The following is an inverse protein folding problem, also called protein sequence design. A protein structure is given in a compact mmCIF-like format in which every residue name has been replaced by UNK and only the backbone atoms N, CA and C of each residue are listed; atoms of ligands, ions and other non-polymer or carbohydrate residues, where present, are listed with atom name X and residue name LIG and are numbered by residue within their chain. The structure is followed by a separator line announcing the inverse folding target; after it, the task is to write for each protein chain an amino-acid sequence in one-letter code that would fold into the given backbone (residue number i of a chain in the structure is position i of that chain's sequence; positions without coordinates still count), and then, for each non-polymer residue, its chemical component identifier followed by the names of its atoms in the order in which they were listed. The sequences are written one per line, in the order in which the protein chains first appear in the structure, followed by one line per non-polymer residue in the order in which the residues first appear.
data_IF_628855158085
#
_entry.id   IF_628855158085
#
_cell.length_a   1.000
_cell.length_b   1.000
_cell.length_c   1.000
_cell.angle_alpha   90.00
_cell.angle_beta   90.00
_cell.angle_gamma   90.00
#
_symmetry.space_group_name_H-M   'P 1'
#
loop_
_entity.id
_entity.type
_entity.pdbx_description
1 polymer ?
#
# COMPACT_ATOMS: atom_id res chain seq x y z
N UNK A 1 20.61 -14.24 -14.58
CA UNK A 1 19.91 -12.86 -14.95
C UNK A 1 20.74 -11.53 -14.07
N UNK A 2 21.61 -11.06 -15.23
CA UNK A 2 22.47 -10.01 -13.96
C UNK A 2 21.73 -8.79 -13.83
N UNK A 3 21.09 -8.03 -12.73
CA UNK A 3 20.69 -7.03 -12.37
C UNK A 3 21.75 -6.00 -12.19
N UNK A 4 21.94 -5.00 -13.12
CA UNK A 4 22.65 -3.93 -13.17
C UNK A 4 22.42 -2.45 -11.76
N UNK A 5 23.04 -2.03 -11.49
CA UNK A 5 22.41 -1.05 -10.00
C UNK A 5 23.87 -0.41 -10.34
N UNK A 6 23.38 0.96 -10.84
CA UNK A 6 24.31 1.98 -10.52
C UNK A 6 24.61 2.80 -9.79
N UNK A 7 25.75 2.21 -8.87
CA UNK A 7 25.92 3.43 -7.95
C UNK A 7 25.99 5.00 -7.58
N UNK A 8 25.79 5.27 -6.80
CA UNK A 8 26.00 7.00 -6.56
C UNK A 8 27.58 7.19 -6.11
N UNK A 9 27.61 8.38 -6.55
CA UNK A 9 29.85 8.46 -6.96
C UNK A 9 30.16 8.37 -5.54
N UNK A 10 30.02 7.58 -4.60
CA UNK A 10 30.65 7.24 -3.51
C UNK A 10 30.91 5.86 -2.91
N UNK A 11 30.36 4.97 -4.00
CA UNK A 11 30.31 3.52 -3.33
C UNK A 11 30.75 2.93 -3.99
N UNK A 12 31.58 1.46 -3.68
CA UNK A 12 32.68 0.83 -4.22
C UNK A 12 31.52 -0.62 -5.09
N UNK A 13 31.98 -0.86 -6.07
CA UNK A 13 31.29 -2.29 -6.82
C UNK A 13 30.40 -3.21 -6.12
N UNK A 14 29.87 -3.85 -5.83
CA UNK A 14 29.53 -5.08 -5.53
C UNK A 14 28.61 -6.01 -6.71
N UNK A 15 29.23 -7.01 -7.03
CA UNK A 15 28.97 -8.24 -7.98
C UNK A 15 28.38 -9.15 -7.19
N UNK A 16 27.41 -9.77 -7.88
CA UNK A 16 26.46 -10.63 -6.93
C UNK A 16 26.98 -11.94 -7.76
N UNK A 17 27.38 -13.07 -7.40
CA UNK A 17 28.24 -14.07 -8.26
C UNK A 17 27.11 -15.23 -7.50
N UNK A 18 26.16 -15.90 -8.62
CA UNK A 18 25.30 -16.77 -8.11
C UNK A 18 26.02 -18.00 -8.96
N UNK A 19 27.11 -19.07 -8.29
CA UNK A 19 27.58 -19.82 -8.92
C UNK A 19 26.34 -21.01 -9.12
N UNK A 20 26.22 -21.64 -10.07
CA UNK A 20 25.59 -23.05 -10.57
C UNK A 20 26.37 -23.73 -10.66
N UNK A 21 26.88 -24.92 -9.77
CA UNK A 21 27.97 -26.02 -9.56
C UNK A 21 26.83 -27.31 -10.65
N UNK A 22 27.06 -27.68 -11.36
CA UNK A 22 26.56 -28.57 -11.99
C UNK A 22 26.98 -29.62 -10.96
N UNK A 23 26.24 -30.98 -10.89
CA UNK A 23 26.12 -32.19 -10.17
C UNK A 23 27.74 -33.37 -10.69
N UNK A 24 28.50 -33.77 -9.38
CA UNK A 24 28.73 -35.23 -10.17
C UNK A 24 28.48 -36.49 -9.27
N UNK A 25 28.98 -37.66 -9.92
CA UNK A 25 28.12 -38.35 -9.31
C UNK A 25 27.96 -39.22 -7.80
N UNK A 26 27.28 -39.99 -6.56
CA UNK A 26 26.69 -40.19 -5.72
C UNK A 26 28.34 -41.15 -5.11
N UNK A 27 28.73 -40.63 -4.17
CA UNK A 27 29.68 -41.32 -3.10
C UNK A 27 30.85 -41.00 -2.26
N UNK A 28 30.52 -39.13 -1.76
CA UNK A 28 31.61 -38.95 -0.97
C UNK A 28 31.37 -38.18 -0.25
N UNK A 29 31.92 -37.03 1.17
CA UNK A 29 31.91 -36.84 2.17
C UNK A 29 31.24 -35.45 1.73
N UNK A 30 30.09 -35.32 3.11
CA UNK A 30 29.43 -34.08 2.70
C UNK A 30 30.20 -32.71 3.10
N UNK A 31 30.69 -32.21 2.27
CA UNK A 31 30.94 -30.77 2.31
C UNK A 31 29.93 -29.63 2.80
N UNK A 32 30.28 -29.59 3.91
CA UNK A 32 29.34 -28.26 4.58
C UNK A 32 29.94 -27.31 4.10
N UNK A 33 29.18 -26.44 3.10
CA UNK A 33 29.79 -24.98 2.39
C UNK A 33 29.00 -24.25 3.43
N UNK A 34 30.15 -23.52 4.45
CA UNK A 34 29.85 -22.55 5.52
C UNK A 34 30.08 -21.17 4.63
N UNK A 35 28.65 -20.75 4.23
CA UNK A 35 28.23 -19.59 3.50
C UNK A 35 28.78 -18.52 4.99
N UNK A 36 29.92 -17.77 4.42
CA UNK A 36 30.25 -16.74 5.51
C UNK A 36 29.01 -15.53 4.91
N UNK A 37 28.37 -15.11 6.22
CA UNK A 37 27.78 -14.30 6.14
C UNK A 37 28.48 -12.96 6.27
N UNK A 38 28.97 -12.11 5.08
CA UNK A 38 29.69 -10.87 4.88
C UNK A 38 28.39 -9.81 4.84
N UNK A 39 29.24 -8.96 5.89
CA UNK A 39 28.11 -7.76 6.57
C UNK A 39 27.21 -7.41 5.81
N UNK A 40 26.02 -7.51 5.75
CA UNK A 40 24.93 -6.74 5.50
C UNK A 40 25.08 -5.41 4.68
N UNK A 41 25.37 -5.05 3.75
CA UNK A 41 25.53 -3.19 3.22
C UNK A 41 24.10 -2.92 3.29
N UNK A 42 23.89 -2.43 3.99
CA UNK A 42 22.42 -1.56 4.82
C UNK A 42 21.85 -1.18 3.07
N UNK A 43 21.32 -1.68 2.59
CA UNK A 43 20.53 -0.98 0.76
C UNK A 43 19.99 0.24 1.68
N UNK A 44 20.35 1.83 0.95
CA UNK A 44 19.25 2.72 1.43
C UNK A 44 18.44 2.33 0.69
N UNK A 45 17.12 2.21 1.18
CA UNK A 45 15.88 2.15 0.14
C UNK A 45 14.66 3.24 0.50
N UNK A 46 15.00 4.29 1.03
CA UNK A 46 14.40 4.81 1.63
C UNK A 46 14.27 6.14 0.27
N UNK A 47 13.22 6.74 0.01
CA UNK A 47 12.83 7.79 -1.24
C UNK A 47 13.48 7.02 -2.64
N UNK A 48 13.84 6.12 -2.42
CA UNK A 48 14.00 5.26 -3.91
C UNK A 48 12.68 4.01 -4.28
N UNK A 49 12.66 4.49 -6.13
CA UNK A 49 12.13 3.81 -6.50
C UNK A 49 13.04 2.12 -7.05
N UNK A 50 12.56 1.24 -7.23
CA UNK A 50 13.50 0.32 -7.52
C UNK A 50 12.41 -0.63 -9.04
N UNK A 51 13.19 -1.00 -9.84
CA UNK A 51 12.93 -1.74 -11.22
C UNK A 51 13.13 -3.07 -11.17
N UNK A 52 12.16 -4.21 -10.19
CA UNK A 52 12.69 -5.10 -9.93
C UNK A 52 10.58 -5.81 -9.63
N UNK A 53 10.56 -7.32 -9.30
CA UNK A 53 9.17 -7.57 -8.86
C UNK A 53 9.21 -7.27 -7.13
N UNK A 54 8.09 -6.93 -7.18
CA UNK A 54 7.82 -6.34 -5.27
C UNK A 54 8.18 -7.77 -4.50
N UNK A 55 7.93 -9.15 -5.00
CA UNK A 55 7.91 -10.09 -3.69
C UNK A 55 9.76 -10.18 -3.37
N UNK A 56 10.15 -10.10 -4.94
CA UNK A 56 12.02 -10.21 -4.62
C UNK A 56 12.58 -8.77 -3.59
N UNK A 57 11.70 -7.93 -4.19
CA UNK A 57 12.01 -6.17 -3.42
C UNK A 57 12.00 -6.45 -2.18
N UNK A 58 10.91 -6.97 -1.63
CA UNK A 58 10.68 -6.63 0.04
C UNK A 58 11.60 -7.51 0.44
N UNK A 59 12.10 -8.36 0.02
CA UNK A 59 13.23 -9.12 0.46
C UNK A 59 14.33 -8.72 0.94
N UNK A 60 14.56 -7.37 0.57
CA UNK A 60 15.67 -6.26 0.59
C UNK A 60 15.24 -5.24 2.21
N UNK A 61 14.04 -5.38 2.46
CA UNK A 61 13.54 -4.82 3.17
C UNK A 61 13.57 -5.14 4.53
N UNK A 62 13.99 -4.68 5.51
CA UNK A 62 14.39 -5.25 7.02
C UNK A 62 12.92 -5.38 7.58
N UNK A 63 12.71 -6.84 8.52
CA UNK A 63 11.22 -6.82 9.47
C UNK A 63 10.81 -5.16 9.93
N UNK A 64 9.75 -5.73 10.19
CA UNK A 64 9.00 -4.15 10.93
C UNK A 64 9.31 -3.09 9.94
N UNK A 65 10.27 -2.29 9.02
CA UNK A 65 10.81 -0.93 8.86
C UNK A 65 9.64 0.02 8.33
N UNK A 66 8.27 -0.59 7.72
CA UNK A 66 7.26 -0.11 7.25
C UNK A 66 6.14 0.20 8.31
N UNK A 67 5.34 1.81 7.86
CA UNK A 67 4.81 2.43 8.88
C UNK A 67 3.20 2.06 7.83
N UNK A 68 3.41 1.94 6.67
CA UNK A 68 2.32 2.01 6.12
C UNK A 68 2.42 1.32 4.71
N UNK A 69 1.38 0.36 4.06
CA UNK A 69 1.66 0.10 3.00
C UNK A 69 0.55 0.51 2.15
N UNK A 70 0.48 1.24 0.85
CA UNK A 70 -0.73 1.89 -0.01
C UNK A 70 0.08 1.55 -1.58
N UNK A 71 -0.28 0.79 -2.07
CA UNK A 71 -0.40 0.33 -3.23
C UNK A 71 -1.93 -0.27 -4.08
N UNK A 72 -1.95 0.15 -5.78
CA UNK A 72 -2.14 -0.60 -6.36
C UNK A 72 -2.13 -2.11 -7.11
N UNK A 73 -2.94 -2.96 -6.63
CA UNK A 73 -1.92 -4.13 -7.23
C UNK A 73 -2.91 -4.41 -8.77
N UNK A 74 -2.18 -4.89 -10.17
CA UNK A 74 -2.53 -5.33 -10.65
C UNK A 74 -3.93 -6.83 -10.02
N UNK A 75 -5.26 -6.01 -11.02
CA UNK A 75 -6.84 -7.08 -10.55
C UNK A 75 -6.38 -8.25 -11.72
N UNK A 76 -5.94 -8.18 -12.56
CA UNK A 76 -6.33 -9.11 -13.72
C UNK A 76 -7.72 -9.23 -14.27
N UNK A 77 -7.76 -7.70 -14.62
CA UNK A 77 -9.12 -7.70 -15.30
C UNK A 77 -8.63 -7.32 -17.08
N UNK A 78 -7.71 -7.22 -17.27
CA UNK A 78 -7.21 -6.20 -18.13
C UNK A 78 -6.31 -7.21 -19.08
N UNK A 79 -5.94 -6.56 -20.60
CA UNK A 79 -5.58 -7.62 -20.98
C UNK A 79 -3.49 -7.51 -21.52
N UNK A 80 -3.17 -6.22 -20.37
CA UNK A 80 -2.16 -5.89 -20.25
C UNK A 80 -1.32 -6.57 -19.28
N UNK A 81 -0.25 -6.82 -20.02
CA UNK A 81 0.80 -7.89 -19.62
C UNK A 81 1.47 -7.78 -18.05
N UNK A 82 1.35 -6.47 -17.39
CA UNK A 82 1.26 -6.14 -16.45
C UNK A 82 0.25 -6.44 -15.41
N UNK A 83 -1.13 -6.64 -15.71
CA UNK A 83 -2.20 -6.53 -15.23
C UNK A 83 -2.44 -8.42 -14.70
N UNK A 84 -1.44 -8.63 -13.96
CA UNK A 84 -1.26 -10.25 -13.45
C UNK A 84 -1.03 -10.17 -11.63
N UNK A 85 -2.41 -10.79 -11.36
CA UNK A 85 -2.61 -11.19 -10.08
C UNK A 85 -1.66 -11.60 -9.35
N UNK A 86 -1.17 -11.11 -8.49
CA UNK A 86 0.35 -11.21 -7.35
C UNK A 86 -0.17 -12.40 -6.61
N UNK A 87 0.88 -13.79 -6.56
CA UNK A 87 -0.17 -14.66 -5.33
C UNK A 87 -0.26 -14.25 -3.92
N UNK A 88 -0.97 -14.02 -3.65
CA UNK A 88 -1.82 -13.52 -2.36
C UNK A 88 -0.86 -14.35 -0.99
N UNK A 89 -0.55 -15.24 -1.19
CA UNK A 89 0.45 -16.31 0.10
C UNK A 89 1.91 -15.39 -0.10
N UNK A 90 2.15 -15.48 -0.69
CA UNK A 90 3.23 -14.71 -1.19
C UNK A 90 3.38 -13.22 -0.76
N UNK A 91 2.53 -12.58 -1.04
CA UNK A 91 2.29 -11.10 -1.34
C UNK A 91 2.34 -11.17 0.59
N UNK A 92 1.25 -11.71 1.07
CA UNK A 92 1.04 -11.18 2.33
C UNK A 92 1.92 -12.04 3.48
N UNK A 93 2.74 -12.36 3.14
CA UNK A 93 3.92 -13.07 3.81
C UNK A 93 5.22 -12.02 3.91
N UNK A 94 5.38 -11.35 2.77
CA UNK A 94 6.37 -10.15 3.18
C UNK A 94 5.34 -8.66 3.63
N UNK A 95 4.19 -8.51 3.49
CA UNK A 95 3.91 -7.65 3.45
C UNK A 95 3.39 -7.46 5.20
N UNK A 96 3.47 -8.62 5.62
CA UNK A 96 3.25 -8.72 7.35
C UNK A 96 4.61 -9.29 8.01
N UNK A 97 5.70 -9.28 7.14
CA UNK A 97 6.86 -9.04 7.71
C UNK A 97 7.65 -7.80 7.79
N UNK A 98 7.53 -7.29 6.11
CA UNK A 98 7.92 -5.75 6.56
C UNK A 98 7.40 -4.42 7.38
N UNK A 99 5.72 -4.82 7.19
CA UNK A 99 4.62 -3.73 7.87
C UNK A 99 5.41 -3.59 9.50
N UNK A 100 5.41 -2.89 10.55
CA UNK A 100 5.18 -2.68 11.91
C UNK A 100 3.67 -3.45 12.02
N UNK A 101 3.67 -3.93 13.02
CA UNK A 101 2.59 -4.38 14.42
C UNK A 101 1.35 -3.38 14.37
N UNK A 102 1.39 -1.98 14.20
CA UNK A 102 1.06 -0.97 14.21
C UNK A 102 0.45 -0.44 12.50
N UNK A 103 0.93 -0.91 11.80
CA UNK A 103 1.38 -0.29 10.31
C UNK A 103 -0.33 -0.76 9.63
N UNK A 104 -0.75 0.45 9.19
CA UNK A 104 -2.01 0.02 8.08
C UNK A 104 -1.35 -0.65 6.90
N UNK A 105 -1.98 -0.87 6.28
CA UNK A 105 -1.98 -1.71 4.60
C UNK A 105 -3.36 -1.69 4.58
N UNK A 106 -3.11 -0.63 2.84
CA UNK A 106 -4.41 0.00 2.18
C UNK A 106 -4.28 -0.45 0.78
N UNK A 107 -5.57 -0.95 0.37
CA UNK A 107 -5.33 -1.04 -1.08
C UNK A 107 -6.52 -0.44 -1.93
N UNK A 108 -6.11 0.19 -2.87
CA UNK A 108 -6.98 0.37 -4.13
C UNK A 108 -8.03 -1.19 -4.74
N UNK A 109 -8.60 -0.67 -4.90
CA UNK A 109 -9.47 -2.30 -5.58
C UNK A 109 -10.85 -2.00 -6.01
N UNK A 110 -11.33 -3.04 -6.95
CA UNK A 110 -12.63 -2.90 -7.74
C UNK A 110 -12.94 -4.59 -7.65
N UNK A 111 -14.28 -4.58 -7.78
CA UNK A 111 -14.85 -5.94 -7.73
C UNK A 111 -14.41 -6.40 -9.48
N UNK A 112 -14.57 -7.82 -9.46
CA UNK A 112 -14.67 -9.09 -8.45
C UNK A 112 -13.10 -9.19 -7.72
N UNK A 113 -11.73 -8.59 -7.82
CA UNK A 113 -10.56 -8.33 -7.21
C UNK A 113 -10.59 -7.95 -5.25
N UNK A 114 -11.80 -7.43 -5.15
CA UNK A 114 -12.18 -6.37 -4.09
C UNK A 114 -12.08 -8.13 -3.00
N UNK A 115 -13.26 -9.08 -3.54
CA UNK A 115 -13.72 -9.95 -2.19
C UNK A 115 -12.57 -10.94 -2.33
N UNK A 116 -11.35 -10.97 -3.50
CA UNK A 116 -10.23 -12.29 -3.57
C UNK A 116 -9.30 -11.51 -2.28
N UNK A 117 -9.15 -10.11 -2.61
CA UNK A 117 -8.25 -9.73 -1.72
C UNK A 117 -9.08 -10.11 -0.10
N UNK A 118 -10.19 -9.45 0.46
CA UNK A 118 -10.91 -9.49 1.48
C UNK A 118 -10.39 -11.28 1.65
N UNK A 119 -10.86 -11.82 1.10
CA UNK A 119 -10.99 -13.63 1.66
C UNK A 119 -9.52 -13.92 1.33
N UNK A 120 -8.34 -13.42 0.74
CA UNK A 120 -7.03 -13.82 1.25
C UNK A 120 -6.61 -13.46 2.53
N UNK A 121 -6.81 -12.49 3.44
CA UNK A 121 -6.40 -11.90 4.64
C UNK A 121 -7.90 -11.59 5.42
N UNK A 122 -8.73 -12.55 5.69
CA UNK A 122 -10.10 -11.77 6.31
C UNK A 122 -9.73 -11.28 7.86
N UNK A 123 -8.74 -12.27 8.41
CA UNK A 123 -8.39 -12.02 9.62
C UNK A 123 -8.18 -10.84 10.09
N UNK A 124 -7.03 -9.63 8.89
CA UNK A 124 -6.72 -9.09 9.32
C UNK A 124 -7.29 -7.49 8.74
N UNK A 125 -8.19 -8.01 7.90
CA UNK A 125 -9.29 -6.85 7.26
C UNK A 125 -10.11 -6.10 8.19
N UNK A 126 -10.01 -4.97 8.28
CA UNK A 126 -10.88 -3.86 9.05
C UNK A 126 -12.29 -3.20 8.04
N UNK A 127 -12.00 -2.68 7.79
CA UNK A 127 -12.95 -1.67 6.45
C UNK A 127 -13.04 -1.23 5.28
N UNK A 128 -13.59 -0.94 4.62
CA UNK A 128 -13.33 0.03 3.01
C UNK A 128 -13.84 1.52 3.43
N UNK A 129 -13.12 1.83 2.45
CA UNK A 129 -13.35 3.73 1.92
C UNK A 129 -13.73 3.26 0.84
N UNK A 130 -14.94 4.32 0.17
CA UNK A 130 -15.12 4.22 -1.28
C UNK A 130 -14.85 5.21 -1.98
N UNK A 131 -13.77 5.69 -2.77
CA UNK A 131 -13.44 6.54 -3.37
C UNK A 131 -14.97 6.59 -4.60
N UNK A 132 -15.23 7.99 -4.48
CA UNK A 132 -16.40 8.14 -5.95
C UNK A 132 -15.68 8.92 -7.07
N UNK A 133 -15.89 8.77 -8.05
CA UNK A 133 -15.07 9.07 -9.06
C UNK A 133 -16.24 10.36 -10.00
N UNK A 134 -15.23 11.65 -10.28
CA UNK A 134 -16.42 11.93 -11.13
C UNK A 134 -16.54 11.73 -12.64
N UNK A 135 -16.12 10.48 -12.58
CA UNK A 135 -16.15 9.74 -14.00
C UNK A 135 -16.56 8.41 -14.09
N UNK A 136 -17.56 8.03 -14.63
CA UNK A 136 -18.12 6.62 -14.75
C UNK A 136 -17.62 5.78 -15.95
N UNK A 137 -17.45 4.97 -15.71
CA UNK A 137 -16.46 3.54 -16.94
C UNK A 137 -17.56 2.36 -17.08
N UNK A 138 -17.52 1.79 -17.72
CA UNK A 138 -18.57 0.51 -18.01
C UNK A 138 -19.48 0.47 -18.95
N UNK A 139 -19.14 1.38 -20.21
CA UNK A 139 -20.22 1.89 -21.05
C UNK A 139 -20.43 0.86 -22.34
N UNK A 140 -19.87 -0.30 -22.43
CA UNK A 140 -19.55 -1.44 -23.53
C UNK A 140 -21.33 -2.57 -22.76
N UNK A 141 -21.09 -2.41 -21.25
CA UNK A 141 -21.80 -3.23 -20.37
C UNK A 141 -23.20 -2.73 -20.15
N UNK A 142 -23.28 -1.25 -20.44
CA UNK A 142 -24.48 -0.78 -19.59
C UNK A 142 -25.80 -1.00 -20.01
N UNK A 143 -25.78 -1.52 -20.79
CA UNK A 143 -27.12 -2.09 -21.00
C UNK A 143 -27.75 -3.26 -19.78
N UNK A 144 -26.47 -3.99 -19.45
CA UNK A 144 -26.59 -5.06 -18.83
C UNK A 144 -26.44 -4.71 -17.10
N UNK A 145 -25.87 -3.67 -16.75
CA UNK A 145 -25.55 -3.47 -15.39
C UNK A 145 -25.04 -2.03 -15.61
N UNK A 146 -25.47 -1.35 -14.32
CA UNK A 146 -24.92 -0.07 -14.05
C UNK A 146 -23.60 0.18 -14.23
N UNK A 147 -23.22 1.91 -14.50
CA UNK A 147 -21.70 2.52 -14.79
C UNK A 147 -20.98 2.54 -14.04
N UNK A 148 -19.90 2.22 -13.57
CA UNK A 148 -18.74 2.22 -12.61
C UNK A 148 -18.46 3.42 -12.02
N UNK A 149 -18.54 4.11 -10.92
CA UNK A 149 -18.61 5.24 -10.44
C UNK A 149 -17.81 5.23 -9.07
N UNK A 150 -17.33 4.21 -8.84
CA UNK A 150 -16.68 3.65 -7.17
C UNK A 150 -16.03 2.68 -7.56
N UNK A 151 -14.68 2.90 -6.47
CA UNK A 151 -13.52 2.00 -6.15
C UNK A 151 -13.86 2.31 -4.50
N UNK A 152 -12.88 0.79 -4.65
CA UNK A 152 -13.03 -0.10 -2.96
C UNK A 152 -11.50 0.73 -2.75
N UNK A 153 -10.96 0.94 -1.27
CA UNK A 153 -10.20 1.48 -0.69
C UNK A 153 -10.11 0.45 0.60
N UNK A 154 -9.49 -0.78 0.51
CA UNK A 154 -9.33 -1.76 1.29
C UNK A 154 -8.52 -1.50 2.44
N UNK A 155 -8.78 -1.77 3.76
CA UNK A 155 -7.78 -1.27 4.78
C UNK A 155 -7.81 -2.40 5.54
N UNK A 156 -6.59 -3.16 6.00
CA UNK A 156 -5.85 -4.15 6.70
C UNK A 156 -4.89 -3.73 7.92
N UNK A 157 -4.79 -4.40 8.65
CA UNK A 157 -3.90 -4.02 10.09
C UNK A 157 -4.60 -4.85 11.04
N UNK A 158 -2.95 -5.35 11.71
CA UNK A 158 -2.91 -6.69 13.21
C UNK A 158 -3.50 -5.85 14.20
N UNK A 159 -3.03 -4.76 14.93
CA UNK A 159 -3.12 -3.55 15.29
C UNK A 159 -3.39 -2.50 15.24
N UNK A 160 -4.36 -1.80 16.09
CA UNK A 160 -4.82 -0.39 15.29
C UNK A 160 -3.70 0.60 15.17
N UNK A 161 -3.70 1.28 13.57
CA UNK A 161 -2.80 2.13 13.46
C UNK A 161 -2.55 3.17 13.80
N UNK A 162 -1.77 4.46 13.89
CA UNK A 162 -1.95 5.61 13.23
C UNK A 162 -3.50 5.85 12.33
N UNK A 163 -4.33 6.76 13.12
CA UNK A 163 -5.44 7.36 12.73
C UNK A 163 -5.56 8.97 12.86
N UNK A 164 -5.16 9.32 11.82
CA UNK A 164 -5.41 10.97 11.97
C UNK A 164 -6.40 11.35 11.10
N UNK A 165 -7.56 11.69 11.41
CA UNK A 165 -8.84 11.96 10.86
C UNK A 165 -8.99 13.32 10.04
N UNK A 166 -9.07 13.82 8.94
CA UNK A 166 -8.94 14.25 8.09
C UNK A 166 -10.18 15.42 8.06
N UNK A 167 -9.87 17.16 8.36
CA UNK A 167 -10.97 17.79 7.69
C UNK A 167 -11.70 17.86 9.10
N UNK A 168 -11.37 17.67 10.59
CA UNK A 168 -12.19 18.27 11.71
C UNK A 168 -12.23 19.24 11.61
N UNK A 169 -13.36 19.95 12.00
CA UNK A 169 -13.71 21.01 12.45
C UNK A 169 -13.59 21.21 14.40
N UNK A 170 -13.07 22.34 14.66
CA UNK A 170 -13.35 22.57 16.18
C UNK A 170 -14.66 23.10 16.29
N UNK A 171 -15.28 23.11 17.57
CA UNK A 171 -16.41 23.39 18.09
C UNK A 171 -16.25 24.37 19.02
N UNK A 172 -17.20 25.66 18.30
CA UNK A 172 -16.89 26.71 19.56
C UNK A 172 -17.14 26.27 21.53
N UNK A 173 -17.97 25.51 21.51
CA UNK A 173 -17.91 24.47 22.95
C UNK A 173 -18.19 23.03 22.81
N UNK A 174 -17.19 23.01 23.68
CA UNK A 174 -17.59 21.35 24.03
C UNK A 174 -19.27 20.71 24.50
N UNK A 175 -19.05 19.25 22.87
CA UNK A 175 -20.35 19.08 23.36
C UNK A 175 -20.19 17.77 24.44
N UNK A 176 -21.37 18.29 25.67
CA UNK A 176 -20.96 16.73 26.35
C UNK A 176 -22.25 15.84 25.90
N UNK A 177 -22.31 14.90 25.77
CA UNK A 177 -23.00 13.49 25.15
C UNK A 177 -23.03 12.45 26.91
N UNK A 178 -24.58 12.87 26.81
CA UNK A 178 -24.68 11.83 28.36
C UNK A 178 -25.07 10.34 27.91
N UNK A 179 -24.60 9.67 28.67
CA UNK A 179 -25.47 7.82 28.43
C UNK A 179 -26.67 8.14 27.65
N UNK A 180 -26.86 7.40 26.66
CA UNK A 180 -28.26 6.91 26.83
C UNK A 180 -28.87 5.71 27.49
N UNK A 181 -29.79 5.95 28.29
CA UNK A 181 -30.54 4.36 28.59
C UNK A 181 -30.82 3.19 27.38
N UNK A 182 -29.99 2.41 27.48
CA UNK A 182 -30.25 1.39 25.85
C UNK A 182 -31.49 0.66 26.02
N UNK A 183 -32.64 0.97 25.30
CA UNK A 183 -33.57 -0.67 25.43
C UNK A 183 -33.24 -2.00 24.66
N UNK A 184 -33.37 -2.80 25.57
CA UNK A 184 -33.00 -4.31 25.09
C UNK A 184 -32.92 -4.84 24.03
N UNK A 185 -33.15 -4.10 22.85
CA UNK A 185 -32.83 -4.42 21.36
C UNK A 185 -31.98 -3.54 20.72
N UNK A 186 -30.99 -2.99 21.58
CA UNK A 186 -30.10 -2.55 20.87
C UNK A 186 -28.82 -3.26 20.22
N UNK A 187 -28.34 -2.91 18.88
CA UNK A 187 -27.34 -3.21 18.39
C UNK A 187 -25.91 -3.13 18.90
N UNK A 188 -25.99 -2.27 19.38
CA UNK A 188 -24.38 -1.36 20.15
C UNK A 188 -24.19 -2.06 21.86
N UNK A 189 -23.10 -2.73 21.61
CA UNK A 189 -22.69 -2.67 23.12
C UNK A 189 -22.60 -2.03 24.03
N UNK A 190 -23.74 -2.34 25.17
CA UNK A 190 -24.48 -1.47 26.04
C UNK A 190 -23.01 -0.61 27.19
N UNK A 191 -21.72 -1.94 27.11
CA UNK A 191 -20.87 -0.86 27.93
C UNK A 191 -20.43 0.45 27.00
N UNK A 192 -20.12 0.79 25.38
CA UNK A 192 -20.34 1.32 24.76
C UNK A 192 -20.60 2.66 24.85
N UNK A 193 -22.31 2.46 25.05
CA UNK A 193 -23.31 3.15 25.28
C UNK A 193 -23.44 4.39 26.74
N UNK A 194 -23.26 3.64 27.82
CA UNK A 194 -23.42 4.06 28.98
C UNK A 194 -22.45 5.08 29.16
N UNK A 195 -21.10 5.78 28.39
CA UNK A 195 -19.72 6.25 28.74
C UNK A 195 -20.40 8.11 28.04
N UNK A 196 -19.85 8.39 28.97
CA UNK A 196 -20.32 10.33 28.66
C UNK A 196 -18.95 10.70 28.02
N UNK A 197 -19.02 11.31 26.66
CA UNK A 197 -17.93 11.57 26.34
C UNK A 197 -17.86 13.13 25.61
N UNK A 198 -16.64 13.58 25.42
CA UNK A 198 -16.59 14.96 25.11
C UNK A 198 -16.13 15.42 23.27
N UNK A 199 -17.16 16.11 22.87
CA UNK A 199 -16.59 16.21 21.64
C UNK A 199 -16.17 17.48 21.27
N UNK A 200 -14.95 17.88 21.06
CA UNK A 200 -14.64 19.51 20.79
C UNK A 200 -14.33 19.00 19.02
N UNK A 201 -14.75 18.54 17.95
CA UNK A 201 -14.55 18.17 16.77
C UNK A 201 -15.98 17.80 16.73
N UNK A 202 -16.47 18.26 14.76
CA UNK A 202 -17.32 17.96 14.02
C UNK A 202 -16.04 17.54 12.85
N UNK A 203 -17.18 17.07 12.20
CA UNK A 203 -17.12 17.11 10.52
C UNK A 203 -16.06 15.73 10.53
N UNK A 204 -16.16 14.82 11.29
CA UNK A 204 -15.58 12.81 10.99
C UNK A 204 -15.73 12.68 10.02
N UNK A 205 -14.63 12.21 9.31
CA UNK A 205 -14.35 11.49 8.11
C UNK A 205 -15.74 10.32 8.08
N UNK A 206 -16.07 10.57 6.89
CA UNK A 206 -16.85 9.60 6.42
C UNK A 206 -16.62 8.63 5.45
N UNK A 207 -17.03 6.87 5.20
CA UNK A 207 -16.34 6.47 4.53
C UNK A 207 -16.37 6.31 3.01
N UNK A 208 -17.19 7.34 2.63
CA UNK A 208 -17.41 8.48 1.11
C UNK A 208 -16.27 9.40 0.88
N UNK A 209 -15.00 9.34 -0.22
CA UNK A 209 -14.29 10.19 -0.32
C UNK A 209 -14.40 10.43 -1.85
N UNK A 210 -14.15 11.74 -2.22
CA UNK A 210 -15.10 11.98 -3.60
C UNK A 210 -13.51 12.87 -3.80
N UNK A 211 -12.87 11.95 -4.67
CA UNK A 211 -11.90 13.18 -5.83
C UNK A 211 -11.46 12.53 -7.16
N UNK A 212 -11.37 13.80 -8.10
CA UNK A 212 -11.41 13.97 -9.28
C UNK A 212 -10.12 12.68 -9.44
N UNK A 213 -10.82 12.13 -11.19
CA UNK A 213 -9.72 11.33 -11.79
C UNK A 213 -9.20 12.57 -12.54
N UNK A 214 -7.47 12.04 -11.99
CA UNK A 214 -6.69 13.42 -12.62
C UNK A 214 -6.26 12.59 -14.53
N UNK A 215 -5.74 13.43 -15.71
CA UNK A 215 -6.02 12.71 -16.94
C UNK A 215 -4.83 13.71 -17.07
N UNK A 216 -3.44 13.49 -16.78
CA UNK A 216 -1.89 13.83 -17.13
C UNK A 216 -1.89 12.86 -18.32
N UNK A 217 -1.83 11.97 -18.46
CA UNK A 217 -1.84 11.33 -19.40
C UNK A 217 -0.67 9.97 -19.70
N UNK A 218 -0.03 9.97 -18.26
CA UNK A 218 1.08 9.02 -18.39
C UNK A 218 0.60 7.82 -17.55
N UNK A 219 -0.45 7.27 -17.10
CA UNK A 219 -1.15 5.74 -16.62
C UNK A 219 -2.10 6.08 -16.98
N UNK A 220 -2.70 4.52 -17.74
CA UNK A 220 -4.40 4.74 -18.03
C UNK A 220 -5.08 4.75 -16.70
N UNK A 221 -4.66 4.11 -15.93
CA UNK A 221 -4.85 3.74 -15.04
C UNK A 221 -4.53 5.24 -13.70
N UNK A 222 -4.15 5.92 -13.49
CA UNK A 222 -3.53 6.63 -12.39
C UNK A 222 -4.07 7.25 -11.42
N UNK A 223 -3.94 6.74 -10.32
CA UNK A 223 -4.67 7.30 -9.26
C UNK A 223 -4.33 8.59 -9.10
N UNK A 224 -5.30 9.76 -8.44
CA UNK A 224 -5.51 10.83 -8.03
C UNK A 224 -4.27 11.03 -7.06
N UNK A 225 -3.72 12.01 -6.85
CA UNK A 225 -2.38 12.08 -5.87
C UNK A 225 -3.13 12.93 -4.67
N UNK A 226 -4.34 13.72 -4.57
CA UNK A 226 -4.73 14.22 -4.20
C UNK A 226 -5.52 13.13 -2.57
N UNK A 227 -6.02 12.05 -3.31
CA UNK A 227 -6.45 10.58 -2.87
C UNK A 227 -5.75 10.08 -1.66
N UNK A 228 -4.28 9.69 -2.80
CA UNK A 228 -3.17 8.80 -1.84
C UNK A 228 -2.25 9.86 -0.77
N UNK A 229 -2.71 11.48 -0.90
CA UNK A 229 -1.90 12.39 0.03
C UNK A 229 -3.12 12.44 1.11
N UNK A 230 -4.59 12.22 0.85
CA UNK A 230 -5.44 12.11 1.93
C UNK A 230 -5.21 10.74 2.70
N UNK A 231 -4.64 9.46 2.27
CA UNK A 231 -4.52 8.30 2.93
C UNK A 231 -3.62 8.36 3.20
N UNK A 232 -2.47 8.54 2.99
CA UNK A 232 -0.87 8.53 3.39
C UNK A 232 -0.89 9.35 4.83
N UNK A 233 -1.45 11.15 4.97
CA UNK A 233 -1.79 11.93 5.98
C UNK A 233 -2.85 10.89 7.04
N UNK A 234 -4.06 10.05 6.66
CA UNK A 234 -4.34 9.83 7.93
C UNK A 234 -4.01 8.73 8.42
N UNK A 235 -3.03 7.65 7.83
CA UNK A 235 -2.39 6.76 8.54
C UNK A 235 -0.95 6.50 9.13
N UNK A 236 -0.58 7.93 8.64
CA UNK A 236 0.89 7.72 9.17
C UNK A 236 1.14 9.81 9.77
N UNK A 237 2.50 9.60 10.08
CA UNK A 237 2.80 10.93 10.32
C UNK A 237 4.06 11.60 10.03
N UNK A 238 4.36 12.64 9.60
CA UNK A 238 5.49 13.14 8.85
C UNK A 238 6.67 12.17 9.63
N UNK A 239 7.87 12.28 8.25
CA UNK A 239 8.98 10.88 8.13
C UNK A 239 8.86 9.73 8.47
N UNK A 240 7.53 8.84 8.74
CA UNK A 240 6.54 7.66 8.40
C UNK A 240 6.92 7.21 7.01
N UNK A 241 7.22 5.88 6.97
CA UNK A 241 7.73 5.13 5.66
C UNK A 241 6.70 4.46 5.15
N UNK A 242 6.84 4.80 4.06
CA UNK A 242 5.34 4.27 3.06
C UNK A 242 5.92 3.09 1.74
N UNK A 243 5.13 1.97 2.03
CA UNK A 243 5.49 1.39 0.53
C UNK A 243 4.69 0.90 -0.28
N UNK A 244 4.92 1.49 -1.81
CA UNK A 244 4.15 0.91 -2.83
C UNK A 244 4.58 0.00 -3.50
N UNK A 245 3.81 -1.16 -3.49
CA UNK A 245 4.41 -2.66 -4.40
C UNK A 245 4.66 -2.51 -5.81
N UNK A 246 3.31 -2.19 -6.26
CA UNK A 246 3.01 -1.57 -7.72
C UNK A 246 2.81 -0.10 -8.08
N UNK A 247 4.05 0.34 -8.06
CA UNK A 247 4.06 2.18 -7.99
C UNK A 247 3.47 2.52 -9.08
N UNK A 248 3.77 2.37 -10.20
CA UNK A 248 3.27 2.49 -11.33
C UNK A 248 4.06 3.75 -11.55
N UNK A 249 3.38 5.14 -12.56
CA UNK A 249 3.85 6.31 -12.24
C UNK A 249 3.94 7.31 -11.54
N UNK A 250 4.40 6.89 -10.08
CA UNK A 250 4.84 7.03 -8.94
C UNK A 250 3.93 8.11 -8.21
N UNK A 251 3.02 7.63 -8.51
CA UNK A 251 1.40 8.36 -7.15
C UNK A 251 1.55 8.45 -6.04
N UNK A 252 1.89 7.42 -5.30
CA UNK A 252 2.15 7.29 -4.02
C UNK A 252 3.62 8.20 -3.76
N UNK A 253 4.90 8.17 -4.30
CA UNK A 253 5.45 9.04 -4.04
C UNK A 253 5.53 10.16 -4.03
N UNK A 254 5.00 10.95 -4.89
CA UNK A 254 4.69 12.23 -5.31
C UNK A 254 3.95 12.65 -3.60
N UNK A 255 2.78 11.70 -3.29
CA UNK A 255 1.78 11.85 -1.91
C UNK A 255 2.44 12.19 -1.08
N UNK A 256 3.37 10.96 -0.58
CA UNK A 256 4.64 10.95 0.01
C UNK A 256 5.43 12.37 0.27
N UNK A 257 6.10 12.44 -0.60
CA UNK A 257 7.00 14.02 -1.21
C UNK A 257 6.17 15.32 -0.33
N UNK A 258 4.68 15.51 -0.93
CA UNK A 258 3.85 16.33 -0.43
C UNK A 258 3.11 16.46 0.79
N UNK A 259 3.72 15.05 1.61
CA UNK A 259 3.19 15.11 2.67
C UNK A 259 4.61 15.05 3.82
N UNK A 260 5.37 15.21 3.33
CA UNK A 260 6.55 14.74 4.42
C UNK A 260 6.95 13.65 4.98
N UNK A 261 6.36 12.70 4.11
CA UNK A 261 6.98 11.24 4.40
C UNK A 261 7.48 10.57 3.51
N UNK A 262 8.31 9.72 3.88
CA UNK A 262 9.51 8.77 3.63
C UNK A 262 8.37 7.58 2.17
N UNK A 263 9.03 7.09 1.19
CA UNK A 263 8.54 6.07 0.90
C UNK A 263 9.66 5.16 0.50
N UNK A 264 8.90 4.30 -0.22
CA UNK A 264 9.97 3.13 -1.32
C UNK A 264 8.85 2.13 -1.99
N UNK A 265 9.27 2.11 -3.49
CA UNK A 265 8.32 1.68 -4.19
C UNK A 265 8.96 0.74 -5.07
N UNK A 266 8.05 -0.18 -6.10
CA UNK A 266 8.55 -1.16 -6.43
C UNK A 266 8.17 -1.09 -8.08
N UNK A 267 8.48 -1.18 -8.90
CA UNK A 267 7.72 -1.12 -10.49
C UNK A 267 8.86 -2.05 -11.70
N UNK A 268 7.85 -3.10 -11.85
CA UNK A 268 8.33 -4.35 -12.69
C UNK A 268 8.56 -3.76 -14.62
N UNK A 269 7.25 -2.88 -14.58
CA UNK A 269 7.44 -2.41 -16.04
C UNK A 269 8.40 -1.38 -16.04
N UNK A 270 9.90 -1.58 -16.78
CA UNK A 270 10.53 -0.73 -17.05
C UNK A 270 9.77 0.86 -17.25
N UNK A 271 8.96 1.38 -18.52
CA UNK A 271 8.58 2.36 -19.07
C UNK A 271 7.67 2.93 -17.80
N UNK A 272 7.06 2.46 -17.21
CA UNK A 272 6.18 2.73 -15.78
C UNK A 272 7.43 3.48 -14.66
N UNK A 273 8.65 2.44 -14.70
CA UNK A 273 9.84 3.10 -13.79
C UNK A 273 9.85 3.99 -14.32
N UNK A 274 10.73 4.49 -15.44
CA UNK A 274 11.17 5.44 -15.47
C UNK A 274 10.00 6.82 -15.97
N UNK A 275 8.89 6.67 -15.83
CA UNK A 275 7.71 7.35 -16.39
C UNK A 275 7.71 8.37 -14.36
N UNK A 276 7.57 6.80 -13.55
CA UNK A 276 8.21 7.62 -12.06
C UNK A 276 9.11 8.36 -11.74
N UNK A 277 10.23 8.16 -12.07
CA UNK A 277 11.23 8.67 -11.75
C UNK A 277 11.78 10.28 -12.55
N UNK A 278 10.90 10.12 -13.52
CA UNK A 278 10.45 11.56 -14.31
C UNK A 278 9.63 12.63 -13.55
N UNK A 279 9.07 12.08 -13.09
CA UNK A 279 7.63 12.91 -12.31
C UNK A 279 8.14 13.06 -10.85
N UNK A 280 9.17 12.17 -10.51
CA UNK A 280 9.68 12.49 -9.59
C UNK A 280 10.78 13.80 -9.18
N UNK A 281 11.85 14.16 -10.45
CA UNK A 281 12.38 15.54 -11.08
C UNK A 281 11.83 16.76 -10.58
N UNK A 282 10.02 16.50 -11.18
CA UNK A 282 9.27 18.26 -10.94
C UNK A 282 9.16 18.43 -9.98
#
# INVERSE_FOLDING_TARGET
MRAIIKPSKSETKAELFVGISQGLPLGGPFVMVTVALRKERKVNYKNQIFNMDCIAGMTLLPDGCLDMVLTDLPYGMTDCRWDSIIPFELLWKQLERVTKPDGAMVFTASQPFTTKLIGSNQKNFRYCWYWVKNMVTGFPFAKFQPLRCVEDIVVFYRKKPTYNPQGLVATEKTIHTKPRAVKDDCVYDQKTLNKEYETKYTNWPRQILTFSCQREGLHPTQKPVALFEYLVRTYTNPKQLVLDCCIGSGTTAIACRNSDRDFVGFEIDKAHFETALERLKR
#
